data_IF_009109885464
#
_entry.id   IF_009109885464
#
_cell.length_a   1.000
_cell.length_b   1.000
_cell.length_c   1.000
_cell.angle_alpha   90.00
_cell.angle_beta   90.00
_cell.angle_gamma   90.00
#
_symmetry.space_group_name_H-M   'P 1'
#
loop_
_entity.id
_entity.type
_entity.pdbx_description
1 polymer ?
#
# COMPACT_ATOMS: atom_id res chain seq x y z
N UNK A 1 9.30 17.15 18.08
CA UNK A 1 10.05 17.15 16.81
C UNK A 1 8.51 17.50 15.88
N UNK A 2 9.34 18.90 15.08
CA UNK A 2 8.72 19.21 13.80
C UNK A 2 8.70 18.52 12.71
N UNK A 3 7.21 18.42 11.90
CA UNK A 3 6.94 18.19 11.01
C UNK A 3 7.70 17.77 9.52
N UNK A 4 8.83 18.64 9.41
CA UNK A 4 9.66 19.33 8.50
C UNK A 4 10.79 18.14 7.96
N UNK A 5 10.97 17.12 8.21
CA UNK A 5 12.37 16.29 7.76
C UNK A 5 11.87 14.56 7.38
N UNK A 6 10.16 14.49 7.08
CA UNK A 6 10.22 12.86 6.58
C UNK A 6 10.07 13.59 4.73
N UNK A 7 11.59 13.67 4.26
CA UNK A 7 11.42 13.59 2.47
C UNK A 7 11.10 12.49 2.24
N UNK A 8 9.85 11.83 1.70
CA UNK A 8 9.70 10.71 1.50
C UNK A 8 9.51 10.81 -0.70
N UNK A 9 10.46 9.96 -0.80
CA UNK A 9 10.33 9.73 -2.45
C UNK A 9 9.26 9.96 -2.74
N UNK A 10 8.61 11.06 -3.37
CA UNK A 10 7.26 11.71 -3.74
C UNK A 10 6.90 11.56 -5.60
N UNK A 11 6.92 11.08 -6.21
CA UNK A 11 6.74 11.34 -7.83
C UNK A 11 5.00 12.01 -7.40
N UNK A 12 5.39 13.28 -7.78
CA UNK A 12 4.08 14.10 -8.54
C UNK A 12 3.18 13.97 -9.11
N UNK A 13 1.83 13.44 -9.10
CA UNK A 13 0.73 13.39 -10.32
C UNK A 13 1.13 14.33 -10.81
N UNK A 14 1.20 13.99 -12.20
CA UNK A 14 0.99 15.22 -13.12
C UNK A 14 -0.43 15.78 -13.56
N UNK A 15 -1.19 15.41 -13.16
CA UNK A 15 -2.75 15.50 -13.36
C UNK A 15 -2.97 16.27 -11.75
N UNK A 16 -2.70 15.76 -10.55
CA UNK A 16 -3.16 15.99 -9.24
C UNK A 16 -2.59 16.73 -8.09
N UNK A 17 -1.01 16.90 -8.26
CA UNK A 17 -0.42 17.60 -7.73
C UNK A 17 0.36 17.11 -6.33
N UNK A 18 -0.50 15.71 -5.87
CA UNK A 18 -0.62 15.16 -5.19
C UNK A 18 0.87 13.86 -4.85
N UNK A 19 1.62 14.26 -3.60
CA UNK A 19 2.41 13.22 -3.73
C UNK A 19 2.32 11.43 -3.74
N UNK A 20 3.00 10.92 -4.63
CA UNK A 20 2.31 9.46 -4.73
C UNK A 20 3.99 8.77 -4.21
N UNK A 21 3.51 7.84 -3.60
CA UNK A 21 4.61 6.91 -2.79
C UNK A 21 5.26 5.98 -3.69
N UNK A 22 6.09 5.72 -4.09
CA UNK A 22 6.57 5.11 -4.86
C UNK A 22 6.91 3.53 -4.18
N UNK A 23 7.09 2.56 -4.35
CA UNK A 23 6.56 1.52 -3.64
C UNK A 23 7.17 0.21 -4.39
N UNK A 24 8.00 -1.35 -3.43
CA UNK A 24 8.01 -2.36 -4.14
C UNK A 24 7.73 -3.28 -3.05
N UNK A 25 7.31 -4.33 -3.68
CA UNK A 25 7.36 -5.38 -3.47
C UNK A 25 8.36 -6.66 -3.97
N UNK A 26 8.28 -7.77 -2.59
CA UNK A 26 9.29 -8.87 -3.54
C UNK A 26 8.50 -10.15 -2.47
N UNK A 27 7.18 -10.73 -3.47
CA UNK A 27 6.87 -11.92 -3.35
C UNK A 27 6.65 -13.18 -4.20
N UNK A 28 7.21 -14.46 -3.03
CA UNK A 28 7.47 -16.14 -3.70
C UNK A 28 6.61 -16.00 -5.34
N UNK A 29 5.60 -15.47 -5.36
CA UNK A 29 4.57 -16.21 -6.80
C UNK A 29 4.97 -15.04 -7.92
N UNK A 30 5.63 -13.42 -7.07
CA UNK A 30 5.15 -12.69 -7.93
C UNK A 30 6.49 -11.99 -8.06
N UNK A 31 7.96 -12.57 -7.66
CA UNK A 31 9.29 -11.92 -7.92
C UNK A 31 9.22 -10.39 -7.38
N UNK A 32 10.21 -9.36 -8.19
CA UNK A 32 10.16 -7.73 -7.62
C UNK A 32 9.28 -7.17 -8.23
N UNK A 33 7.92 -6.52 -8.07
CA UNK A 33 6.62 -6.01 -8.30
C UNK A 33 7.35 -4.40 -7.98
N UNK A 34 7.18 -3.06 -8.68
CA UNK A 34 6.78 -2.13 -8.16
C UNK A 34 5.84 -1.05 -8.80
N UNK A 35 5.35 -0.35 -7.48
CA UNK A 35 3.62 0.14 -7.61
C UNK A 35 4.38 1.69 -7.40
N UNK A 36 2.86 2.52 -7.49
CA UNK A 36 2.65 3.51 -7.08
C UNK A 36 1.46 3.71 -6.10
N UNK A 37 1.65 4.32 -4.71
CA UNK A 37 0.38 4.65 -4.09
C UNK A 37 -0.36 5.79 -4.33
N UNK A 38 -1.70 5.22 -4.50
CA UNK A 38 -3.03 6.09 -4.78
C UNK A 38 -3.18 6.80 -3.31
N UNK A 39 -3.15 7.98 -2.95
CA UNK A 39 -3.44 8.83 -1.84
C UNK A 39 -4.89 9.00 -1.56
N UNK A 40 -5.41 7.70 -2.05
CA UNK A 40 -6.96 7.57 -1.89
C UNK A 40 -7.30 6.44 -1.02
N UNK A 41 -7.78 7.01 0.88
CA UNK A 41 -7.97 5.97 1.35
C UNK A 41 -9.46 5.95 1.55
N UNK A 42 -9.49 4.57 0.82
CA UNK A 42 -10.94 3.72 1.38
C UNK A 42 -11.47 3.25 -0.11
N UNK A 43 -11.10 2.04 0.32
CA UNK A 43 -12.28 1.14 -0.10
C UNK A 43 -13.04 -0.10 0.26
N UNK A 44 -14.29 -0.03 -0.15
CA UNK A 44 -15.37 -0.67 0.21
C UNK A 44 -15.25 -2.30 0.34
N UNK A 45 -15.12 -2.96 0.90
CA UNK A 45 -15.05 -4.56 0.59
C UNK A 45 -16.26 -5.08 1.13
N UNK A 46 -17.26 -5.40 -0.33
CA UNK A 46 -17.93 -6.89 0.19
C UNK A 46 -17.53 -8.53 0.96
N UNK A 47 -17.64 -8.76 1.78
CA UNK A 47 -17.33 -9.57 1.99
C UNK A 47 -18.80 -10.82 1.23
N UNK A 48 -18.30 -11.92 0.54
CA UNK A 48 -19.46 -12.84 -0.24
C UNK A 48 -20.27 -13.41 1.13
N UNK A 49 -21.72 -13.28 1.29
CA UNK A 49 -22.58 -13.69 2.36
C UNK A 49 -23.10 -12.34 2.70
N UNK A 50 -23.19 -10.94 2.11
CA UNK A 50 -23.96 -9.97 2.10
C UNK A 50 -23.20 -9.11 3.25
N UNK A 51 -22.00 -9.32 3.88
CA UNK A 51 -21.37 -8.62 4.82
C UNK A 51 -20.52 -7.46 4.55
N UNK A 52 -21.03 -5.98 4.67
CA UNK A 52 -20.24 -5.12 4.02
C UNK A 52 -19.22 -4.01 5.54
N UNK A 53 -18.38 -4.84 4.96
CA UNK A 53 -17.25 -4.65 5.78
C UNK A 53 -16.18 -3.23 5.03
N UNK A 54 -16.23 -2.35 5.65
CA UNK A 54 -15.10 -0.87 5.45
C UNK A 54 -13.72 -1.55 6.32
N UNK A 55 -13.09 -1.28 5.30
CA UNK A 55 -11.56 -1.27 5.22
C UNK A 55 -10.90 -0.11 4.27
N UNK A 56 -10.16 0.87 5.45
CA UNK A 56 -8.97 1.77 4.69
C UNK A 56 -8.44 0.99 4.32
N UNK A 57 -7.97 0.92 2.76
CA UNK A 57 -6.90 0.56 2.36
C UNK A 57 -5.78 1.25 1.49
N UNK A 58 -4.97 1.36 1.29
CA UNK A 58 -3.81 1.72 0.10
C UNK A 58 -4.50 1.28 -1.40
N UNK A 59 -4.83 1.90 -2.43
CA UNK A 59 -4.78 1.17 -3.76
C UNK A 59 -3.06 1.52 -4.01
N UNK A 60 -2.69 0.46 -4.81
CA UNK A 60 -1.71 0.27 -5.55
C UNK A 60 -1.55 -0.05 -6.86
N UNK A 61 -1.02 0.56 -7.59
CA UNK A 61 -1.53 0.55 -9.25
C UNK A 61 0.26 0.26 -9.55
N UNK A 62 0.42 -0.75 -10.20
CA UNK A 62 1.52 -1.53 -10.41
C UNK A 62 1.90 -0.59 -11.87
N UNK A 63 3.59 -0.93 -11.98
CA UNK A 63 4.36 -0.47 -12.70
C UNK A 63 3.76 -0.77 -14.29
N UNK A 64 3.75 0.19 -15.24
CA UNK A 64 2.82 -0.19 -16.72
C UNK A 64 4.10 -0.57 -17.36
N UNK A 65 4.17 -1.90 -18.02
CA UNK A 65 5.25 -1.92 -19.28
C UNK A 65 4.46 -1.17 -20.67
N UNK A 66 5.61 -0.90 -21.89
CA UNK A 66 5.28 0.00 -23.27
C UNK A 66 4.47 -1.62 -23.69
N UNK A 67 4.35 -2.38 -23.61
CA UNK A 67 3.60 -3.51 -24.17
C UNK A 67 2.09 -3.69 -23.69
N UNK A 68 1.70 -3.58 -22.33
CA UNK A 68 0.50 -3.88 -22.07
C UNK A 68 -0.57 -2.47 -22.00
N UNK A 69 -1.94 -2.93 -22.04
CA UNK A 69 -2.77 -2.19 -22.28
C UNK A 69 -3.08 -1.57 -20.72
N UNK A 70 -2.33 -2.06 -19.96
CA UNK A 70 -3.20 -1.49 -18.82
C UNK A 70 -1.67 -1.96 -17.54
N UNK A 71 -2.01 -0.93 -16.32
CA UNK A 71 -0.87 -1.36 -15.45
C UNK A 71 -0.68 -2.82 -15.05
N UNK A 72 -0.01 -3.26 -14.55
CA UNK A 72 0.64 -4.61 -14.07
C UNK A 72 0.01 -4.81 -12.75
N UNK A 73 -1.11 -6.15 -12.59
CA UNK A 73 -1.08 -6.39 -11.08
C UNK A 73 -0.24 -6.07 -9.99
N UNK A 74 -0.08 -5.40 -9.62
CA UNK A 74 0.04 -5.60 -7.78
C UNK A 74 -0.58 -6.14 -6.95
N UNK A 75 0.07 -7.58 -6.95
CA UNK A 75 -0.54 -7.91 -6.10
C UNK A 75 0.02 -9.86 -5.70
N UNK A 76 0.58 -9.73 -4.16
CA UNK A 76 0.82 -11.09 -3.38
C UNK A 76 0.52 -10.77 -2.03
N UNK A 77 -0.80 -11.23 -1.68
CA UNK A 77 -1.37 -11.20 -0.22
C UNK A 77 -0.45 -12.11 0.63
N UNK A 78 -0.57 -10.69 1.84
CA UNK A 78 0.09 -11.01 2.65
C UNK A 78 2.37 -10.44 2.56
N UNK A 79 2.57 -9.71 1.86
CA UNK A 79 3.74 -9.69 1.09
C UNK A 79 3.98 -8.10 1.59
N UNK A 80 5.07 -7.94 2.30
CA UNK A 80 4.95 -6.45 2.70
C UNK A 80 5.84 -5.50 1.27
N UNK A 81 5.41 -4.83 1.79
CA UNK A 81 5.79 -2.95 0.65
C UNK A 81 6.60 -2.89 1.34
N UNK A 82 7.35 -1.76 0.99
CA UNK A 82 8.28 -0.93 1.03
C UNK A 82 8.70 0.44 0.14
N UNK A 83 8.86 1.59 0.68
CA UNK A 83 9.29 2.39 0.20
C UNK A 83 10.51 2.33 -0.86
N UNK A 84 11.04 3.85 -1.47
CA UNK A 84 11.87 3.72 -1.98
C UNK A 84 13.53 4.23 -0.64
N UNK A 85 13.02 4.56 0.88
CA UNK A 85 14.34 4.22 1.76
C UNK A 85 14.56 3.24 2.12
N UNK A 86 13.54 1.98 2.02
CA UNK A 86 13.45 0.64 2.34
C UNK A 86 12.97 0.78 3.92
N UNK A 87 11.79 1.65 4.33
CA UNK A 87 10.96 1.50 4.90
C UNK A 87 9.89 0.60 4.44
N UNK A 88 9.18 -0.35 5.25
CA UNK A 88 7.90 -0.63 5.21
C UNK A 88 6.85 -0.03 5.55
N UNK A 89 6.37 0.57 4.26
CA UNK A 89 4.89 0.96 4.30
C UNK A 89 3.62 0.47 4.27
N UNK A 90 3.08 -0.78 4.03
CA UNK A 90 2.47 -1.73 4.39
C UNK A 90 2.29 -3.64 4.37
N UNK A 91 0.68 -3.88 4.11
CA UNK A 91 1.35 -5.34 3.74
C UNK A 91 0.03 -5.45 2.62
N UNK A 92 0.55 -5.94 1.23
CA UNK A 92 -1.16 -6.51 0.62
C UNK A 92 -1.54 -7.51 0.93
N UNK A 93 -3.01 -7.08 0.67
CA UNK A 93 -4.20 -7.83 1.66
C UNK A 93 -4.63 -8.48 0.39
N UNK A 94 -4.77 -7.80 -1.37
CA UNK A 94 -5.15 -8.43 -2.12
C UNK A 94 -5.46 -7.51 -3.36
N UNK A 95 -6.06 -7.98 -4.52
CA UNK A 95 -6.34 -7.00 -5.53
C UNK A 95 -6.14 -7.44 -7.02
N UNK A 96 -7.38 -7.93 -7.95
CA UNK A 96 -7.47 -8.23 -9.16
C UNK A 96 -6.44 -7.29 -10.15
N UNK A 97 -6.80 -6.18 -10.61
CA UNK A 97 -6.18 -5.04 -11.38
C UNK A 97 -5.85 -3.90 -10.43
N UNK A 98 -5.75 -3.75 -9.30
CA UNK A 98 -5.08 -2.60 -8.44
C UNK A 98 -4.73 -3.60 -7.38
N UNK A 99 -4.00 -3.02 -6.44
CA UNK A 99 -3.49 -3.88 -5.66
C UNK A 99 -3.58 -3.44 -4.60
N UNK A 100 -3.89 -3.87 -3.40
CA UNK A 100 -4.81 -3.59 -2.08
C UNK A 100 -3.64 -3.94 -0.58
N UNK A 101 -3.15 -2.39 -0.23
CA UNK A 101 -1.83 -2.65 1.56
C UNK A 101 -2.88 -2.54 2.39
N UNK A 102 -2.73 -3.07 3.24
CA UNK A 102 -2.93 -2.36 4.60
C UNK A 102 -1.54 -1.35 5.26
N UNK A 103 -1.80 -0.01 5.11
CA UNK A 103 -0.06 1.08 5.86
C UNK A 103 -0.24 0.37 7.05
N UNK A 104 1.50 0.13 6.98
CA UNK A 104 1.78 -0.39 8.30
C UNK A 104 1.87 0.21 9.74
N UNK A 105 1.62 2.17 9.32
CA UNK A 105 0.91 2.80 10.91
C UNK A 105 -0.08 2.27 11.32
N UNK A 106 -1.21 2.14 10.50
CA UNK A 106 -2.71 1.72 10.69
C UNK A 106 -2.47 0.29 11.24
N UNK A 107 -2.12 -0.65 10.57
CA UNK A 107 -1.77 -2.13 11.60
C UNK A 107 -1.33 -2.02 12.86
N UNK A 108 -0.52 -0.58 13.62
CA UNK A 108 0.42 -1.20 14.48
C UNK A 108 -0.23 0.16 15.87
N UNK A 109 -0.93 0.48 15.20
CA UNK A 109 -2.42 1.64 15.92
C UNK A 109 -3.06 0.48 15.82
N UNK A 110 -3.49 -0.23 15.44
CA UNK A 110 -4.71 -1.50 15.35
C UNK A 110 -4.39 -2.50 16.28
N UNK A 111 -2.89 -2.82 16.54
CA UNK A 111 -2.06 -3.57 17.70
C UNK A 111 -2.52 -3.16 19.10
N UNK A 112 -2.05 -1.86 18.48
CA UNK A 112 -2.00 -0.66 20.21
C UNK A 112 -2.95 -1.01 20.84
N UNK A 113 -4.15 -0.91 20.34
CA UNK A 113 -5.46 -0.61 20.59
C UNK A 113 -6.19 -1.21 21.03
N UNK A 114 -6.33 -2.42 20.28
CA UNK A 114 -6.51 -3.98 20.51
C UNK A 114 -5.94 -4.55 21.27
N UNK A 115 -4.84 -5.14 21.74
CA UNK A 115 -4.24 -5.35 22.42
C UNK A 115 -3.23 -5.18 23.22
N UNK A 116 -3.76 -3.44 23.49
CA UNK A 116 -2.62 -3.15 24.74
C UNK A 116 -1.10 -3.17 24.56
N UNK A 117 -1.07 -3.60 23.38
CA UNK A 117 0.94 -4.36 23.54
C UNK A 117 1.53 -2.68 22.54
N UNK A 118 2.47 -2.08 23.14
CA UNK A 118 3.02 -1.04 22.54
C UNK A 118 3.97 -2.07 21.41
N UNK A 119 4.21 -1.26 20.40
CA UNK A 119 4.98 -1.95 18.73
C UNK A 119 5.30 -1.21 17.96
N UNK A 120 6.60 -0.65 17.36
CA UNK A 120 7.23 -0.08 16.88
C UNK A 120 8.11 -1.05 15.68
N UNK A 121 8.23 -0.22 14.46
CA UNK A 121 8.73 -0.74 13.18
C UNK A 121 10.77 -0.13 13.69
N UNK A 122 11.67 -1.38 13.77
CA UNK A 122 12.88 -1.07 14.02
C UNK A 122 13.63 -0.60 12.60
#
# INVERSE_FOLDING_TARGET
MSEADIKMLTTMDSRNKEPRLVVAMYGKASELQIGFSNCVPSILREVIDGKVEYSEVWGIIGEKDNSSTGPKPFCDSGSCIWDMEGRVAGIVVGGPDVGYAQPIEWLLEDIRTQSGIDVELI
#
